data_IF_833750448214
#
_entry.id   IF_833750448214
#
_cell.length_a   1.000
_cell.length_b   1.000
_cell.length_c   1.000
_cell.angle_alpha   90.00
_cell.angle_beta   90.00
_cell.angle_gamma   90.00
#
_symmetry.space_group_name_H-M   'P 1'
#
loop_
_entity.id
_entity.type
_entity.pdbx_description
1 polymer ?
#
# COMPACT_ATOMS: atom_id res chain seq x y z
N UNK A 1 3.45 -10.09 25.85
CA UNK A 1 4.78 -10.29 24.47
C UNK A 1 5.55 -9.17 25.23
N UNK A 2 6.93 -8.96 24.43
CA UNK A 2 7.64 -8.21 25.28
C UNK A 2 7.68 -6.92 24.56
N UNK A 3 8.22 -5.75 24.93
CA UNK A 3 7.75 -4.78 24.27
C UNK A 3 8.98 -4.41 23.04
N UNK A 4 9.60 -5.32 23.18
CA UNK A 4 10.80 -5.22 21.52
C UNK A 4 10.13 -5.96 20.31
N UNK A 5 9.73 -6.53 19.90
CA UNK A 5 8.53 -6.88 18.71
C UNK A 5 8.25 -5.89 18.16
N UNK A 6 6.99 -5.21 18.96
CA UNK A 6 6.06 -4.43 18.88
C UNK A 6 6.60 -3.36 18.18
N UNK A 7 7.79 -2.86 19.20
CA UNK A 7 8.05 -1.44 18.65
C UNK A 7 9.20 -1.95 17.31
N UNK A 8 9.54 -2.96 17.26
CA UNK A 8 10.33 -3.01 15.99
C UNK A 8 9.31 -3.34 14.72
N UNK A 9 7.83 -3.91 15.12
CA UNK A 9 6.95 -4.16 14.14
C UNK A 9 5.99 -2.36 13.48
N UNK A 10 6.45 -1.53 14.69
CA UNK A 10 5.97 0.30 13.98
C UNK A 10 7.30 0.99 13.44
N UNK A 11 8.24 0.87 13.59
CA UNK A 11 9.54 1.88 13.44
C UNK A 11 9.39 1.82 11.71
N UNK A 12 9.48 0.44 11.09
CA UNK A 12 9.85 0.53 9.63
C UNK A 12 9.24 1.58 8.77
N UNK A 13 7.38 1.21 9.34
CA UNK A 13 6.54 2.21 8.47
C UNK A 13 6.62 3.82 8.82
N UNK A 14 7.13 4.16 10.49
CA UNK A 14 7.07 5.43 10.59
C UNK A 14 8.42 5.92 9.96
N UNK A 15 9.61 5.12 9.91
CA UNK A 15 11.10 5.28 8.90
C UNK A 15 10.11 6.05 7.53
N UNK A 16 9.56 5.07 6.94
CA UNK A 16 9.57 5.30 5.44
C UNK A 16 8.07 6.20 5.19
N UNK A 17 7.37 6.91 6.53
CA UNK A 17 6.57 7.85 6.22
C UNK A 17 7.63 9.03 6.39
N UNK A 18 8.56 9.18 7.04
CA UNK A 18 9.04 10.36 7.16
C UNK A 18 10.16 10.25 5.93
N UNK A 19 10.39 9.63 5.20
CA UNK A 19 11.12 9.23 3.95
C UNK A 19 10.44 9.80 2.99
N UNK A 20 9.02 9.71 2.94
CA UNK A 20 8.34 9.95 1.69
C UNK A 20 8.01 11.72 2.08
N UNK A 21 7.53 12.32 3.44
CA UNK A 21 7.61 13.46 3.63
C UNK A 21 9.11 14.47 3.15
N UNK A 22 10.40 13.58 2.75
CA UNK A 22 11.19 14.42 2.23
C UNK A 22 10.70 14.65 0.41
N UNK A 23 10.04 13.97 -0.37
CA UNK A 23 9.88 14.00 -1.13
C UNK A 23 9.46 15.49 -1.79
N UNK A 24 8.75 15.51 -0.46
CA UNK A 24 7.39 17.09 -0.59
C UNK A 24 7.94 17.90 0.25
N UNK A 25 9.29 18.55 -0.64
CA UNK A 25 10.02 19.34 0.10
C UNK A 25 9.81 20.55 -0.45
N UNK A 26 9.16 21.12 -1.23
CA UNK A 26 8.63 22.19 -2.35
C UNK A 26 7.46 23.26 -1.40
N UNK A 27 6.53 22.39 -1.20
CA UNK A 27 5.33 22.45 -0.54
C UNK A 27 4.75 22.20 0.78
N UNK A 28 5.86 21.99 1.97
CA UNK A 28 5.73 20.66 2.61
C UNK A 28 4.10 20.92 3.36
N UNK A 29 3.85 19.56 3.19
CA UNK A 29 1.85 19.39 4.00
C UNK A 29 2.04 19.17 5.30
N UNK A 30 0.88 19.83 6.03
CA UNK A 30 0.60 20.36 7.27
C UNK A 30 1.00 18.75 7.74
N UNK A 31 1.75 18.18 9.30
CA UNK A 31 1.77 17.30 9.93
C UNK A 31 0.88 16.72 10.38
N UNK A 32 0.12 17.35 10.80
CA UNK A 32 -1.61 17.16 11.07
C UNK A 32 -2.41 16.22 9.76
N UNK A 33 -2.73 16.87 9.02
CA UNK A 33 -3.18 16.19 7.61
C UNK A 33 -2.08 14.32 7.54
N UNK A 34 -0.78 14.68 7.17
CA UNK A 34 0.13 13.24 7.13
C UNK A 34 -0.39 12.52 8.50
N UNK A 35 -0.16 13.32 9.44
CA UNK A 35 -0.78 12.23 10.83
C UNK A 35 -2.28 11.56 10.96
N UNK A 36 -3.44 12.55 10.31
CA UNK A 36 -4.59 11.96 9.84
C UNK A 36 -5.21 10.85 8.93
N UNK A 37 -3.97 10.79 7.83
CA UNK A 37 -3.73 9.97 6.74
C UNK A 37 -3.21 8.78 7.72
N UNK A 38 -2.57 8.33 8.15
CA UNK A 38 -1.66 7.38 9.18
C UNK A 38 -2.97 7.02 9.80
N UNK A 39 -3.53 7.73 10.84
CA UNK A 39 -4.22 7.14 11.57
C UNK A 39 -5.57 6.54 10.72
N UNK A 40 -6.13 7.21 9.83
CA UNK A 40 -7.06 6.49 9.17
C UNK A 40 -6.95 5.07 8.68
N UNK A 41 -5.45 5.09 7.84
CA UNK A 41 -5.18 3.85 7.64
C UNK A 41 -4.94 2.91 8.71
N UNK A 42 -4.23 3.03 9.86
CA UNK A 42 -4.30 2.23 10.99
C UNK A 42 -6.15 1.45 11.48
N UNK A 43 -7.10 2.26 10.81
CA UNK A 43 -8.52 2.17 11.60
C UNK A 43 -8.48 1.17 9.79
N UNK A 44 -8.17 1.75 9.00
CA UNK A 44 -8.73 0.86 7.99
C UNK A 44 -8.49 -0.59 7.92
N UNK A 45 -7.33 -1.56 8.61
CA UNK A 45 -6.98 -2.90 8.94
C UNK A 45 -8.43 -3.57 9.65
N UNK A 46 -8.85 -2.57 10.58
CA UNK A 46 -10.31 -3.39 10.83
C UNK A 46 -11.56 -3.52 9.70
N UNK A 47 -11.96 -2.73 8.49
CA UNK A 47 -12.81 -3.44 8.00
C UNK A 47 -11.98 -4.41 7.02
N UNK A 48 -10.92 -4.16 6.64
CA UNK A 48 -10.09 -5.60 6.04
C UNK A 48 -9.98 -6.41 6.40
N UNK A 49 -9.78 -6.72 7.42
CA UNK A 49 -9.53 -7.81 8.21
C UNK A 49 -11.04 -8.52 8.49
N UNK A 50 -12.57 -7.91 8.43
CA UNK A 50 -13.51 -8.57 8.31
C UNK A 50 -13.81 -8.78 7.01
N UNK A 51 -13.40 -7.91 5.74
CA UNK A 51 -13.49 -7.98 4.06
C UNK A 51 -12.93 -9.50 3.95
N UNK A 52 -11.60 -9.34 4.29
CA UNK A 52 -10.84 -10.20 3.83
C UNK A 52 -12.08 -11.93 4.72
N UNK A 53 -11.71 -11.92 5.79
CA UNK A 53 -12.70 -13.74 6.23
C UNK A 53 -14.15 -13.37 5.75
N UNK A 54 -14.34 -12.72 4.84
CA UNK A 54 -16.04 -12.97 4.30
C UNK A 54 -15.51 -13.31 2.81
N UNK A 55 -15.02 -12.66 2.46
CA UNK A 55 -14.59 -13.11 0.86
C UNK A 55 -13.83 -14.32 0.98
N UNK A 56 -12.98 -14.88 2.08
CA UNK A 56 -12.23 -15.88 1.87
C UNK A 56 -13.06 -17.12 1.80
N UNK A 57 -13.71 -16.97 3.15
CA UNK A 57 -15.22 -17.77 3.78
C UNK A 57 -16.06 -17.97 2.68
N UNK A 58 -16.27 -17.20 1.64
CA UNK A 58 -17.26 -17.06 0.27
C UNK A 58 -16.38 -18.04 -1.06
N UNK A 59 -15.22 -17.28 -1.05
CA UNK A 59 -14.93 -17.62 -2.97
C UNK A 59 -13.96 -19.62 -2.15
N UNK A 60 -13.32 -18.99 -1.10
CA UNK A 60 -11.97 -20.17 -0.96
C UNK A 60 -12.70 -21.90 -1.48
N UNK A 61 -13.78 -22.24 -0.88
CA UNK A 61 -14.77 -23.30 -0.36
C UNK A 61 -14.50 -24.45 -2.43
N UNK A 62 -14.83 -23.05 -3.27
CA UNK A 62 -15.05 -23.48 -4.42
C UNK A 62 -13.27 -23.83 -5.19
N UNK A 63 -12.77 -23.83 -4.53
CA UNK A 63 -11.34 -23.94 -5.14
C UNK A 63 -10.54 -25.08 -4.60
N UNK A 64 -10.31 -26.30 -5.26
CA UNK A 64 -9.58 -27.23 -4.53
C UNK A 64 -8.35 -27.69 -5.18
N UNK A 65 -7.78 -26.42 -6.54
CA UNK A 65 -6.51 -26.46 -6.61
C UNK A 65 -5.79 -25.76 -5.84
N UNK A 66 -4.65 -25.91 -5.15
CA UNK A 66 -3.67 -24.97 -4.64
C UNK A 66 -3.12 -23.72 -4.93
N UNK A 67 -3.12 -24.27 -6.60
CA UNK A 67 -2.53 -22.98 -6.72
C UNK A 67 -3.60 -21.77 -7.42
N UNK A 68 -4.62 -22.28 -7.74
CA UNK A 68 -5.82 -21.30 -8.09
C UNK A 68 -6.35 -21.25 -6.63
N UNK A 69 -6.37 -21.49 -5.31
CA UNK A 69 -6.21 -21.09 -4.07
C UNK A 69 -5.68 -19.96 -3.74
N UNK A 70 -4.40 -20.21 -4.07
CA UNK A 70 -3.26 -19.21 -3.97
C UNK A 70 -3.51 -18.34 -4.65
N UNK A 71 -4.08 -17.91 -5.63
CA UNK A 71 -4.46 -17.11 -6.72
C UNK A 71 -5.44 -16.19 -5.79
N UNK A 72 -6.06 -16.69 -5.94
CA UNK A 72 -7.55 -15.94 -5.47
C UNK A 72 -7.10 -15.09 -3.93
N UNK A 73 -6.86 -16.22 -3.10
CA UNK A 73 -6.16 -15.44 -1.69
C UNK A 73 -5.30 -14.46 -1.71
N UNK A 74 -4.79 -14.22 -2.42
CA UNK A 74 -3.36 -13.27 -3.05
C UNK A 74 -3.98 -12.37 -3.74
N UNK A 75 -4.69 -12.15 -4.80
CA UNK A 75 -5.04 -11.31 -5.43
C UNK A 75 -6.37 -10.75 -5.32
N UNK A 76 -7.37 -11.52 -4.50
CA UNK A 76 -8.89 -11.10 -4.26
C UNK A 76 -8.93 -11.06 -3.07
N UNK A 77 -8.60 -11.46 -2.48
CA UNK A 77 -8.60 -11.88 -0.62
C UNK A 77 -7.91 -10.58 -0.09
N UNK A 78 -6.46 -10.68 0.04
CA UNK A 78 -5.40 -9.77 0.46
C UNK A 78 -5.35 -9.04 -0.61
N UNK A 79 -4.92 -8.79 -1.70
CA UNK A 79 -4.67 -7.74 -2.47
C UNK A 79 -5.11 -6.65 -3.19
N UNK A 80 -6.62 -7.30 -3.22
CA UNK A 80 -7.92 -6.18 -3.59
C UNK A 80 -8.54 -5.64 -2.65
N UNK A 81 -8.71 -6.40 -1.50
CA UNK A 81 -9.52 -5.78 -0.19
C UNK A 81 -8.83 -4.72 0.22
N UNK A 82 -7.42 -5.01 0.72
CA UNK A 82 -6.42 -4.03 0.93
C UNK A 82 -6.18 -3.18 0.72
N UNK A 83 -6.12 -3.07 -0.61
CA UNK A 83 -5.66 -1.71 -1.66
C UNK A 83 -6.87 -1.06 -2.00
N UNK A 84 -7.76 -1.86 -2.57
CA UNK A 84 -9.33 -0.69 -2.33
C UNK A 84 -9.61 -0.26 -1.05
N UNK A 85 -9.96 -0.51 0.23
CA UNK A 85 -9.70 0.08 1.50
C UNK A 85 -8.70 1.11 1.09
N UNK A 86 -7.96 0.92 1.30
CA UNK A 86 -6.83 2.00 1.19
C UNK A 86 -7.14 3.02 0.32
N UNK A 87 -7.56 2.60 -1.16
CA UNK A 87 -8.03 3.68 -1.83
C UNK A 87 -9.10 4.52 -1.59
N UNK A 88 -10.64 3.82 -1.42
CA UNK A 88 -11.72 4.00 -0.82
C UNK A 88 -11.62 5.21 0.44
N UNK A 89 -10.72 4.79 1.80
CA UNK A 89 -10.18 5.81 3.02
C UNK A 89 -9.43 6.92 2.12
N UNK A 90 -8.47 7.16 1.43
CA UNK A 90 -8.19 8.07 0.88
C UNK A 90 -8.89 9.23 0.13
N UNK A 91 -9.85 8.22 -1.10
CA UNK A 91 -10.75 9.43 -1.84
C UNK A 91 -11.61 9.62 -1.04
N UNK A 92 -12.23 9.04 0.14
CA UNK A 92 -13.33 9.96 0.68
C UNK A 92 -13.13 10.71 1.64
N UNK A 93 -12.13 10.23 2.57
CA UNK A 93 -11.43 11.44 3.88
C UNK A 93 -10.40 12.52 3.25
N UNK A 94 -9.47 12.51 2.47
CA UNK A 94 -8.63 13.05 1.93
C UNK A 94 -8.77 14.26 0.98
N UNK A 95 -9.22 13.23 0.25
CA UNK A 95 -9.10 13.61 -1.84
C UNK A 95 -9.86 14.73 -2.00
N UNK A 96 -11.01 15.16 -1.40
CA UNK A 96 -11.66 16.55 -1.35
C UNK A 96 -11.08 17.19 -0.43
N UNK A 97 -10.41 17.62 0.39
CA UNK A 97 -9.61 18.57 1.37
C UNK A 97 -8.88 19.18 0.40
N UNK A 98 -8.69 20.84 1.17
CA UNK A 98 -8.18 21.85 0.43
C UNK A 98 -6.62 21.84 0.17
N UNK A 99 -6.22 20.63 1.16
CA UNK A 99 -4.78 20.17 0.73
C UNK A 99 -4.26 19.72 0.21
N UNK A 100 -5.22 18.57 -0.89
CA UNK A 100 -5.06 17.79 -1.48
C UNK A 100 -4.79 18.81 -3.06
N UNK A 101 -3.94 19.50 -3.29
CA UNK A 101 -3.64 20.33 -4.50
C UNK A 101 -2.58 19.84 -5.00
N UNK A 102 -1.55 18.94 -4.96
CA UNK A 102 -0.45 18.57 -6.07
C UNK A 102 -0.43 17.17 -5.84
N UNK A 103 0.04 16.94 -6.99
CA UNK A 103 -0.05 15.03 -7.59
C UNK A 103 0.85 14.65 -6.38
N UNK A 104 2.08 15.44 -5.84
CA UNK A 104 2.94 14.84 -4.70
C UNK A 104 1.86 14.34 -3.57
N UNK A 105 0.77 15.24 -3.28
CA UNK A 105 -0.08 15.32 -2.13
C UNK A 105 -0.67 13.72 -1.91
N UNK A 106 -1.03 12.77 -3.30
CA UNK A 106 -1.51 12.33 -3.43
C UNK A 106 -1.00 11.07 -3.41
N UNK A 107 0.73 11.20 -3.41
CA UNK A 107 1.69 10.13 -3.33
C UNK A 107 1.61 9.93 -1.77
N UNK A 108 1.88 11.44 -1.04
CA UNK A 108 2.28 11.62 0.61
C UNK A 108 1.47 10.85 1.22
N UNK A 109 0.01 11.06 0.95
CA UNK A 109 -1.29 11.11 1.75
C UNK A 109 -2.07 9.24 1.78
N UNK A 110 -1.40 8.71 0.23
CA UNK A 110 -1.56 7.68 0.48
C UNK A 110 -0.54 6.86 0.86
N UNK A 111 0.50 6.90 0.59
CA UNK A 111 1.67 6.80 1.86
C UNK A 111 1.36 6.48 3.24
N UNK A 112 1.01 7.74 3.28
CA UNK A 112 0.90 7.74 5.05
C UNK A 112 -0.11 7.05 5.43
N UNK A 113 -1.42 6.74 4.67
CA UNK A 113 -2.15 5.74 5.17
C UNK A 113 -2.10 4.01 4.69
N UNK A 114 -1.30 3.86 3.90
CA UNK A 114 -0.67 2.66 3.55
C UNK A 114 -0.08 1.86 4.75
N UNK A 115 1.00 2.77 5.10
CA UNK A 115 2.18 2.45 6.58
C UNK A 115 1.20 2.78 7.56
N UNK A 116 0.13 3.19 7.97
CA UNK A 116 -0.61 3.51 9.06
C UNK A 116 -1.37 1.61 8.94
N UNK A 117 -1.99 1.44 7.87
CA UNK A 117 -2.44 0.12 7.53
C UNK A 117 -1.25 -1.33 8.50
N UNK A 118 -0.31 -0.87 7.14
CA UNK A 118 1.12 -2.04 7.48
C UNK A 118 1.14 -2.00 9.06
N UNK A 119 1.34 -0.77 9.78
CA UNK A 119 1.86 -0.29 11.15
C UNK A 119 1.04 -1.81 12.04
N UNK A 120 -0.59 -1.41 11.83
CA UNK A 120 -1.19 -1.86 12.67
C UNK A 120 -1.06 -3.58 12.11
N UNK A 121 -1.02 -4.34 11.17
CA UNK A 121 -1.00 -5.13 9.96
C UNK A 121 0.37 -6.13 10.88
N UNK A 122 1.39 -5.51 10.27
CA UNK A 122 2.58 -5.81 10.93
C UNK A 122 2.80 -6.43 12.24
N UNK A 123 1.94 -5.26 13.68
CA UNK A 123 1.70 -5.74 14.80
C UNK A 123 0.82 -6.91 15.06
N UNK A 124 0.19 -7.38 14.27
CA UNK A 124 -1.20 -8.24 14.30
C UNK A 124 0.25 -10.06 14.05
N UNK A 125 0.72 -9.65 13.05
CA UNK A 125 1.88 -10.82 12.31
C UNK A 125 2.65 -10.97 13.24
N UNK A 126 3.28 -9.92 14.35
CA UNK A 126 4.49 -9.93 14.91
C UNK A 126 4.06 -10.69 16.50
N UNK A 127 2.74 -10.50 16.77
CA UNK A 127 2.08 -10.86 17.97
C UNK A 127 1.96 -12.33 17.46
N UNK A 128 2.06 -12.93 16.73
CA UNK A 128 2.03 -14.57 16.33
C UNK A 128 3.36 -15.37 16.07
N UNK A 129 4.13 -14.45 15.35
CA UNK A 129 5.39 -14.82 14.37
C UNK A 129 6.66 -14.02 15.36
N UNK A 130 6.55 -13.19 16.21
CA UNK A 130 7.82 -12.82 17.33
C UNK A 130 9.06 -12.30 16.38
N UNK A 131 10.39 -11.98 16.95
CA UNK A 131 11.08 -11.21 15.71
C UNK A 131 12.12 -11.42 14.51
N UNK A 132 11.61 -12.88 14.49
CA UNK A 132 11.84 -12.68 13.04
C UNK A 132 10.30 -12.59 11.82
N UNK A 133 9.39 -12.38 12.01
CA UNK A 133 8.63 -12.21 11.38
C UNK A 133 8.78 -10.52 11.10
N UNK A 134 9.24 -9.98 12.66
CA UNK A 134 8.80 -8.53 12.08
C UNK A 134 10.44 -8.13 11.87
N UNK A 135 11.20 -8.62 11.70
CA UNK A 135 12.32 -8.46 10.86
C UNK A 135 12.24 -8.66 9.59
N UNK A 136 11.79 -9.64 8.58
CA UNK A 136 11.47 -9.54 7.47
C UNK A 136 10.50 -9.00 7.18
N UNK A 137 9.39 -8.62 7.75
CA UNK A 137 8.22 -7.85 7.18
C UNK A 137 8.92 -6.36 6.92
N UNK A 138 9.85 -5.86 8.03
CA UNK A 138 10.53 -4.71 8.17
C UNK A 138 11.16 -4.44 6.70
N UNK A 139 11.42 -5.10 6.16
CA UNK A 139 12.55 -5.20 4.51
C UNK A 139 11.47 -5.56 3.49
N UNK A 140 10.36 -6.56 3.88
CA UNK A 140 9.64 -6.93 2.70
C UNK A 140 7.76 -6.02 2.28
N UNK A 141 7.02 -6.75 3.47
CA UNK A 141 6.00 -6.07 3.51
C UNK A 141 5.58 -4.91 3.65
N UNK A 142 6.26 -4.03 4.44
CA UNK A 142 5.79 -2.63 4.62
C UNK A 142 6.53 -1.90 3.85
N UNK A 143 7.96 -1.90 2.92
CA UNK A 143 8.39 -1.48 2.10
C UNK A 143 7.09 -1.96 0.90
N UNK A 144 6.47 -2.53 0.46
CA UNK A 144 5.40 -3.56 -0.37
C UNK A 144 4.56 -2.15 -0.39
N UNK A 145 3.94 -2.16 1.47
CA UNK A 145 2.66 -1.04 1.31
C UNK A 145 3.25 0.23 1.07
N UNK A 146 4.22 0.76 1.03
CA UNK A 146 4.67 1.96 0.81
C UNK A 146 4.61 1.97 -1.04
N UNK A 147 5.63 1.03 -1.75
CA UNK A 147 5.55 1.17 -3.07
C UNK A 147 3.95 1.01 -3.74
N UNK A 148 3.13 0.11 -3.49
CA UNK A 148 1.40 0.14 -3.84
C UNK A 148 1.04 1.07 -3.25
N UNK A 149 0.92 2.06 -2.09
CA UNK A 149 0.18 3.00 -2.22
C UNK A 149 0.44 4.24 -2.50
N UNK A 150 2.15 4.51 -2.72
CA UNK A 150 2.87 5.66 -3.75
C UNK A 150 2.38 5.48 -5.34
N UNK A 151 2.21 4.17 -5.67
CA UNK A 151 1.17 4.29 -7.00
C UNK A 151 0.21 4.50 -7.41
N UNK A 152 -0.57 3.78 -6.33
CA UNK A 152 -1.92 4.26 -6.18
C UNK A 152 -2.21 5.78 -5.97
N UNK A 153 -1.24 6.51 -5.26
CA UNK A 153 -1.14 7.61 -4.44
C UNK A 153 -1.10 8.60 -5.91
N UNK A 154 -0.24 8.10 -6.80
CA UNK A 154 0.21 9.00 -7.82
C UNK A 154 -0.83 8.93 -8.83
N UNK A 155 -1.82 7.79 -9.05
CA UNK A 155 -2.97 7.60 -9.66
C UNK A 155 -3.89 8.94 -9.32
N UNK A 156 -4.20 8.93 -8.13
CA UNK A 156 -5.05 9.75 -7.24
C UNK A 156 -4.80 11.37 -7.59
N UNK A 157 -3.34 11.48 -7.59
CA UNK A 157 -2.66 12.75 -7.36
C UNK A 157 -3.21 13.05 -8.87
N UNK A 158 -3.12 12.21 -10.03
CA UNK A 158 -3.49 12.65 -11.71
C UNK A 158 -4.62 13.10 -11.84
N UNK A 159 -5.23 12.02 -11.11
CA UNK A 159 -7.24 11.78 -11.32
C UNK A 159 -7.50 13.42 -10.79
N UNK A 160 -7.52 13.73 -9.32
CA UNK A 160 -7.31 15.21 -9.25
C UNK A 160 -7.30 16.28 -10.06
N UNK A 161 -6.84 15.62 -11.06
CA UNK A 161 -6.18 17.26 -12.30
C UNK A 161 -7.20 16.73 -13.34
N UNK A 162 -7.50 15.82 -13.77
CA UNK A 162 -8.56 15.12 -15.17
C UNK A 162 -9.02 16.19 -15.29
N UNK A 163 -9.47 16.02 -16.31
CA UNK A 163 -10.05 17.02 -16.97
C UNK A 163 -11.72 16.64 -17.31
N UNK A 164 -12.00 15.03 -17.52
CA UNK A 164 -12.88 14.25 -17.39
C UNK A 164 -13.27 13.15 -16.29
N UNK A 165 -14.54 13.66 -16.03
CA UNK A 165 -14.60 11.92 -14.93
C UNK A 165 -14.33 10.66 -15.35
N UNK A 166 -14.53 10.36 -17.19
CA UNK A 166 -14.30 9.29 -17.33
C UNK A 166 -12.55 8.84 -17.07
N UNK A 167 -12.12 10.25 -17.30
CA UNK A 167 -10.47 10.00 -17.79
C UNK A 167 -9.64 9.84 -15.82
N UNK A 168 -10.62 10.86 -14.98
CA UNK A 168 -10.16 10.59 -13.26
C UNK A 168 -10.37 9.32 -13.21
N UNK A 169 -11.87 8.51 -13.27
CA UNK A 169 -11.88 6.92 -13.14
C UNK A 169 -11.19 6.34 -13.54
N UNK A 170 -10.19 6.55 -14.94
CA UNK A 170 -9.69 5.61 -15.63
C UNK A 170 -8.00 5.69 -14.50
N UNK A 171 -7.85 6.54 -14.24
CA UNK A 171 -6.47 6.45 -13.66
C UNK A 171 -6.55 6.33 -12.23
N UNK A 172 -7.58 6.13 -11.84
CA UNK A 172 -7.94 5.82 -10.01
C UNK A 172 -7.91 4.08 -10.51
N UNK A 173 -8.57 3.40 -11.59
CA UNK A 173 -8.78 2.28 -12.05
C UNK A 173 -7.55 1.49 -11.72
N UNK A 174 -6.55 1.87 -12.83
CA UNK A 174 -5.29 1.57 -13.11
C UNK A 174 -4.55 1.26 -12.44
N UNK A 175 -4.21 2.66 -11.74
CA UNK A 175 -3.33 2.77 -10.42
C UNK A 175 -3.98 1.70 -9.32
N UNK A 176 -4.92 1.40 -9.01
CA UNK A 176 -5.60 0.51 -8.10
C UNK A 176 -4.98 -0.73 -8.66
N UNK A 177 -5.53 -1.46 -9.91
CA UNK A 177 -5.18 -2.32 -11.14
C UNK A 177 -3.80 -2.65 -10.51
N UNK A 178 -3.07 -1.52 -10.53
CA UNK A 178 -1.69 -1.84 -11.13
C UNK A 178 -1.27 -2.33 -9.40
N UNK A 179 -1.73 -1.00 -8.14
CA UNK A 179 -1.25 -2.05 -6.44
C UNK A 179 -1.38 -3.04 -6.85
N UNK A 180 -2.29 -3.68 -7.33
CA UNK A 180 -3.20 -5.00 -6.65
C UNK A 180 -2.88 -5.80 -7.12
N UNK A 181 -1.79 -5.80 -8.63
CA UNK A 181 -1.47 -6.79 -9.50
C UNK A 181 0.49 -7.22 -8.34
N UNK A 182 1.01 -5.40 -8.03
CA UNK A 182 2.62 -5.72 -7.20
C UNK A 182 1.87 -6.75 -6.00
N UNK A 183 1.19 -6.19 -5.30
CA UNK A 183 0.50 -6.93 -4.02
C UNK A 183 0.37 -8.27 -4.14
N UNK A 184 -0.71 -8.67 -5.00
CA UNK A 184 -0.92 -9.90 -5.54
C UNK A 184 0.38 -10.97 -5.56
N UNK A 185 0.73 -10.43 -6.41
CA UNK A 185 2.15 -11.52 -6.77
C UNK A 185 2.80 -11.20 -5.84
N UNK A 186 3.17 -10.65 -5.07
CA UNK A 186 4.18 -10.65 -3.54
C UNK A 186 3.60 -11.73 -3.20
N UNK A 187 2.08 -11.34 -2.39
CA UNK A 187 1.47 -12.49 -1.70
C UNK A 187 1.68 -14.01 -2.31
N UNK A 188 1.13 -13.86 -3.69
CA UNK A 188 1.08 -15.25 -4.05
C UNK A 188 2.69 -15.94 -4.58
N UNK A 189 3.39 -15.33 -4.72
CA UNK A 189 5.07 -16.12 -4.55
C UNK A 189 5.66 -16.59 -3.46
N UNK A 190 4.47 -15.62 -1.81
CA UNK A 190 5.56 -16.28 -0.61
C UNK A 190 4.21 -17.61 -0.58
N UNK A 191 3.05 -17.75 -0.50
CA UNK A 191 2.20 -18.88 -0.80
C UNK A 191 2.59 -19.85 -1.74
N UNK A 192 3.20 -19.76 -2.75
CA UNK A 192 3.95 -20.80 -3.24
C UNK A 192 5.72 -21.56 -2.97
N UNK A 193 5.82 -20.76 -1.93
CA UNK A 193 7.22 -21.48 -0.70
C UNK A 193 6.75 -22.83 -0.91
N UNK A 194 5.77 -23.25 -0.29
CA UNK A 194 5.62 -25.00 -0.19
C UNK A 194 5.55 -25.90 -1.50
N UNK A 195 5.66 -25.16 -2.60
CA UNK A 195 5.25 -25.71 -3.48
C UNK A 195 7.07 -25.53 -4.23
N UNK A 196 7.34 -24.31 -4.22
CA UNK A 196 8.58 -23.75 -5.36
C UNK A 196 9.47 -23.56 -4.38
N UNK A 197 9.74 -24.00 -3.06
CA UNK A 197 11.17 -23.74 -2.32
C UNK A 197 11.03 -22.50 -1.97
N UNK A 198 12.24 -22.11 -1.42
CA UNK A 198 12.76 -20.98 -0.74
C UNK A 198 13.08 -20.10 -2.25
N UNK A 199 13.18 -20.48 -2.94
CA UNK A 199 13.64 -19.76 -4.43
C UNK A 199 12.67 -18.53 -4.71
N UNK A 200 10.78 -19.26 -3.89
CA UNK A 200 10.08 -18.39 -4.86
C UNK A 200 9.88 -17.16 -3.87
N UNK A 201 10.17 -17.89 -2.34
CA UNK A 201 10.37 -16.17 -1.83
C UNK A 201 11.50 -15.28 -2.07
N UNK A 202 12.72 -15.59 -2.33
CA UNK A 202 13.87 -14.74 -2.76
C UNK A 202 12.92 -13.94 -3.86
N UNK A 203 12.17 -14.39 -4.86
CA UNK A 203 11.68 -13.38 -6.14
C UNK A 203 11.11 -11.94 -5.67
N UNK A 204 10.30 -11.99 -4.35
CA UNK A 204 10.18 -10.78 -3.92
C UNK A 204 11.03 -9.67 -3.76
N UNK A 205 12.35 -9.71 -3.99
CA UNK A 205 13.45 -8.78 -3.80
C UNK A 205 13.46 -8.13 -5.14
N UNK A 206 13.19 -9.00 -6.30
CA UNK A 206 13.34 -8.30 -8.04
C UNK A 206 11.75 -7.54 -8.09
N UNK A 207 10.92 -7.86 -7.21
CA UNK A 207 9.72 -7.49 -7.85
C UNK A 207 9.76 -6.14 -7.02
N UNK A 208 10.04 -6.14 -5.77
CA UNK A 208 10.05 -4.59 -4.63
C UNK A 208 11.25 -3.61 -5.53
N UNK A 209 12.26 -4.36 -6.19
CA UNK A 209 13.39 -3.44 -6.63
C UNK A 209 12.64 -2.86 -7.60
N UNK A 210 12.00 -3.32 -8.93
CA UNK A 210 11.19 -2.88 -10.04
C UNK A 210 9.91 -1.88 -9.55
N UNK A 211 9.03 -2.15 -8.60
CA UNK A 211 8.13 -1.40 -7.99
C UNK A 211 8.89 -0.35 -7.67
N UNK A 212 10.22 0.03 -6.81
CA UNK A 212 10.85 1.34 -5.94
C UNK A 212 11.34 1.97 -7.33
N UNK A 213 11.59 1.00 -8.24
CA UNK A 213 11.88 2.22 -9.85
C UNK A 213 10.83 2.64 -10.20
N UNK A 214 9.98 1.69 -10.70
CA UNK A 214 8.42 2.64 -10.45
C UNK A 214 8.17 3.79 -9.70
N UNK A 215 7.99 3.85 -8.28
CA UNK A 215 7.99 4.67 -7.72
C UNK A 215 9.18 5.99 -7.73
N UNK A 216 10.46 5.93 -7.85
CA UNK A 216 11.38 6.71 -8.10
C UNK A 216 10.69 7.67 -9.50
N UNK A 217 10.27 6.66 -10.82
CA UNK A 217 9.47 7.44 -11.63
C UNK A 217 8.76 7.86 -11.37
N UNK A 218 7.33 7.65 -10.91
CA UNK A 218 6.22 8.52 -10.62
C UNK A 218 6.89 9.95 -9.70
N UNK A 219 7.26 9.94 -8.64
CA UNK A 219 7.56 10.78 -7.91
C UNK A 219 8.29 12.37 -8.66
N UNK A 220 9.49 11.79 -9.53
CA UNK A 220 9.59 12.57 -10.56
C UNK A 220 8.39 13.19 -11.80
N UNK A 221 7.64 12.01 -12.36
CA UNK A 221 6.33 12.65 -12.89
C UNK A 221 5.49 13.66 -12.23
N UNK A 222 5.44 13.08 -10.64
CA UNK A 222 4.74 14.42 -10.09
C UNK A 222 5.20 15.14 -10.01
N UNK A 223 6.77 15.51 -9.85
CA UNK A 223 6.68 16.94 -9.18
C UNK A 223 6.57 17.83 -10.67
N UNK A 224 7.10 17.05 -11.83
CA UNK A 224 7.04 17.91 -13.50
C UNK A 224 5.44 18.28 -13.47
N UNK A 225 4.61 17.56 -13.21
CA UNK A 225 3.39 17.65 -13.32
C UNK A 225 2.99 18.62 -12.39
N UNK A 226 3.51 19.03 -11.03
CA UNK A 226 3.33 19.92 -10.30
C UNK A 226 3.56 21.08 -10.98
N UNK A 227 5.13 21.46 -11.06
CA UNK A 227 5.84 22.36 -11.57
C UNK A 227 5.34 23.00 -13.04
N UNK A 228 4.52 22.17 -14.11
CA UNK A 228 3.45 22.60 -15.07
C UNK A 228 2.32 23.33 -14.46
N UNK A 229 1.89 22.87 -13.64
CA UNK A 229 0.55 23.77 -13.53
C UNK A 229 0.93 25.00 -12.19
N UNK A 230 2.15 25.33 -12.41
CA UNK A 230 2.64 26.46 -11.54
C UNK A 230 2.00 26.44 -10.02
N UNK A 231 2.21 24.94 -9.41
CA UNK A 231 2.10 25.02 -8.23
C UNK A 231 3.49 24.20 -7.57
#
# INVERSE_FOLDING_TARGET
>A
MSAVPIIMAIIPSLVLVLLFMRFDRRRPEPRGEILRAFVLGVFSTIPVLVLEILVDAFFSPWFTNPLYLAVLEAFVVAALCEEGIKLMVVRYFLYRRAHFNEVMDGILYTVAAGLGFACLENIIYVASGGITVALTRAFTAVPLHAVCSALLGYALGMARFAPTADEEQRLISGGLFLAVFIHGTYNFLLFMVPFWGALSALTVFPLLFIAVRMVRERLRRAEIADRKRGI
#
